data_IF_505046984131
#
_entry.id   IF_505046984131
#
_cell.length_a   1.000
_cell.length_b   1.000
_cell.length_c   1.000
_cell.angle_alpha   90.00
_cell.angle_beta   90.00
_cell.angle_gamma   90.00
#
_symmetry.space_group_name_H-M   'P 1'
#
loop_
_entity.id
_entity.type
_entity.pdbx_description
1 polymer ?
#
# COMPACT_ATOMS: atom_id res chain seq x y z
N UNK A 1 7.53 -22.96 21.48
CA UNK A 1 6.11 -23.40 22.02
C UNK A 1 5.47 -22.30 20.87
N UNK A 2 4.66 -23.50 20.19
CA UNK A 2 3.93 -23.28 19.39
C UNK A 2 2.63 -22.58 19.44
N UNK A 3 1.82 -21.68 19.11
CA UNK A 3 0.63 -21.02 19.30
C UNK A 3 -0.22 -21.13 18.21
N UNK A 4 -0.81 -22.18 18.03
CA UNK A 4 -2.11 -22.39 17.16
C UNK A 4 -2.74 -21.25 17.47
N UNK A 5 -3.29 -20.82 16.30
CA UNK A 5 -4.25 -19.85 16.28
C UNK A 5 -5.68 -20.68 15.54
N UNK A 6 -6.46 -20.92 16.18
CA UNK A 6 -7.76 -22.05 15.65
C UNK A 6 -8.66 -20.92 15.33
N UNK A 7 -9.00 -20.21 13.71
CA UNK A 7 -9.71 -19.64 13.47
C UNK A 7 -11.14 -20.15 13.15
N UNK A 8 -11.72 -19.57 14.56
CA UNK A 8 -13.73 -20.08 14.57
C UNK A 8 -14.38 -19.14 13.64
N UNK A 9 -14.55 -20.24 13.04
CA UNK A 9 -15.81 -20.01 11.81
C UNK A 9 -17.17 -19.95 12.50
N UNK A 10 -17.70 -18.31 12.54
CA UNK A 10 -18.90 -17.89 13.12
C UNK A 10 -20.01 -17.99 11.96
N UNK A 11 -20.76 -19.58 12.00
CA UNK A 11 -21.53 -19.30 11.10
C UNK A 11 -22.26 -18.81 11.58
N UNK A 12 -23.30 -17.44 11.33
CA UNK A 12 -24.41 -16.99 12.08
C UNK A 12 -25.73 -17.31 10.95
N UNK A 13 -26.29 -18.59 11.48
CA UNK A 13 -27.52 -19.17 11.33
C UNK A 13 -29.06 -18.36 11.27
N UNK A 14 -29.35 -17.92 10.79
CA UNK A 14 -30.47 -16.98 10.92
C UNK A 14 -31.65 -17.91 11.14
N UNK A 15 -32.45 -18.53 11.41
CA UNK A 15 -33.40 -18.83 12.22
C UNK A 15 -34.56 -17.77 11.43
N UNK A 16 -35.09 -17.93 10.82
CA UNK A 16 -36.33 -17.09 10.14
C UNK A 16 -37.56 -17.79 11.20
N UNK A 17 -38.40 -17.77 11.90
CA UNK A 17 -39.17 -17.89 13.36
C UNK A 17 -40.40 -17.47 12.28
N UNK A 18 -40.94 -18.26 11.29
CA UNK A 18 -42.24 -18.37 10.84
C UNK A 18 -43.41 -18.47 11.87
N UNK A 19 -44.08 -17.19 12.16
CA UNK A 19 -45.29 -17.46 13.09
C UNK A 19 -46.50 -17.04 12.61
N UNK A 20 -46.93 -18.66 12.67
CA UNK A 20 -48.37 -18.93 11.82
C UNK A 20 -49.37 -17.60 12.71
N UNK A 21 -49.93 -16.79 11.80
CA UNK A 21 -51.55 -16.72 12.38
C UNK A 21 -52.74 -16.81 11.21
N UNK A 22 -53.21 -17.66 11.27
CA UNK A 22 -54.46 -18.49 9.95
C UNK A 22 -55.40 -17.22 9.44
N UNK A 23 -55.23 -16.62 9.01
CA UNK A 23 -56.77 -15.96 8.36
C UNK A 23 -56.89 -16.52 6.66
N UNK A 24 -57.90 -17.03 6.92
CA UNK A 24 -58.39 -17.70 5.56
C UNK A 24 -59.44 -16.46 4.61
N UNK A 25 -58.19 -16.46 3.52
CA UNK A 25 -58.66 -15.48 2.08
C UNK A 25 -58.00 -16.23 1.07
N UNK A 26 -59.14 -16.95 0.26
CA UNK A 26 -58.52 -17.61 -1.11
C UNK A 26 -58.58 -16.39 -2.27
N UNK A 27 -57.03 -16.32 -2.54
CA UNK A 27 -56.76 -15.85 -4.32
C UNK A 27 -55.84 -16.74 -4.43
N UNK A 28 -56.15 -16.97 -6.09
CA UNK A 28 -54.58 -17.27 -6.89
C UNK A 28 -53.73 -15.85 -7.22
N UNK A 29 -52.58 -16.84 -6.62
CA UNK A 29 -51.14 -16.48 -7.42
C UNK A 29 -50.06 -17.58 -6.88
N UNK A 30 -49.81 -18.29 -7.49
CA UNK A 30 -49.07 -19.55 -6.82
C UNK A 30 -47.62 -19.52 -7.74
N UNK A 31 -47.29 -18.70 -9.18
CA UNK A 31 -46.49 -18.86 -10.14
C UNK A 31 -45.62 -18.06 -10.02
N UNK A 32 -45.39 -17.22 -9.47
CA UNK A 32 -44.47 -15.95 -9.54
C UNK A 32 -43.34 -16.03 -8.08
N UNK A 33 -43.49 -16.79 -7.25
CA UNK A 33 -42.32 -17.05 -5.83
C UNK A 33 -41.37 -18.16 -6.30
N UNK A 34 -41.89 -19.04 -6.76
CA UNK A 34 -40.82 -20.12 -7.37
C UNK A 34 -39.33 -19.68 -8.88
N UNK A 35 -39.95 -18.76 -9.49
CA UNK A 35 -39.00 -18.47 -10.22
C UNK A 35 -38.37 -17.16 -10.00
N UNK A 36 -38.33 -16.71 -9.07
CA UNK A 36 -37.38 -15.34 -8.10
C UNK A 36 -36.66 -16.45 -6.92
N UNK A 37 -37.19 -17.08 -6.61
CA UNK A 37 -35.88 -18.15 -5.96
C UNK A 37 -34.84 -19.00 -6.18
N UNK A 38 -35.46 -19.00 -7.37
CA UNK A 38 -34.28 -20.19 -8.52
C UNK A 38 -33.30 -18.68 -9.25
N UNK A 39 -33.50 -17.91 -9.94
CA UNK A 39 -32.91 -16.22 -10.21
C UNK A 39 -32.03 -15.84 -8.76
N UNK A 40 -32.70 -16.04 -7.64
CA UNK A 40 -31.95 -15.39 -7.07
C UNK A 40 -30.59 -16.68 -6.18
N UNK A 41 -30.91 -17.97 -6.52
CA UNK A 41 -29.95 -19.11 -5.88
C UNK A 41 -29.17 -18.92 -7.33
N UNK A 42 -29.35 -18.86 -8.43
CA UNK A 42 -28.33 -18.68 -9.80
C UNK A 42 -26.97 -17.69 -9.45
N UNK A 43 -27.88 -16.27 -8.89
CA UNK A 43 -26.71 -15.08 -8.48
C UNK A 43 -26.16 -15.02 -7.49
N UNK A 44 -27.10 -16.21 -6.39
CA UNK A 44 -25.87 -16.53 -5.12
C UNK A 44 -24.61 -17.26 -5.65
N UNK A 45 -24.69 -18.13 -6.34
CA UNK A 45 -23.81 -19.12 -6.97
C UNK A 45 -22.87 -18.37 -7.59
N UNK A 46 -23.24 -17.73 -8.56
CA UNK A 46 -22.33 -16.82 -9.71
C UNK A 46 -21.52 -16.18 -9.04
N UNK A 47 -21.40 -15.31 -7.42
CA UNK A 47 -21.17 -14.73 -6.74
C UNK A 47 -19.89 -15.47 -5.92
N UNK A 48 -20.41 -16.33 -5.36
CA UNK A 48 -19.76 -17.68 -4.61
C UNK A 48 -18.47 -18.28 -5.14
N UNK A 49 -18.60 -18.45 -7.07
CA UNK A 49 -17.63 -18.72 -7.94
C UNK A 49 -16.68 -17.93 -8.46
N UNK A 50 -17.56 -16.55 -8.17
CA UNK A 50 -16.36 -15.17 -8.42
C UNK A 50 -15.64 -14.87 -6.93
N UNK A 51 -15.85 -14.80 -6.00
CA UNK A 51 -15.72 -15.00 -4.95
C UNK A 51 -14.33 -16.00 -4.67
N UNK A 52 -14.74 -17.34 -5.12
CA UNK A 52 -13.85 -18.24 -4.88
C UNK A 52 -12.52 -18.01 -5.97
N UNK A 53 -13.03 -18.02 -7.00
CA UNK A 53 -11.82 -17.78 -8.08
C UNK A 53 -11.13 -16.16 -7.83
N UNK A 54 -11.48 -15.67 -7.20
CA UNK A 54 -10.76 -14.17 -6.45
C UNK A 54 -9.77 -14.54 -5.20
N UNK A 55 -10.10 -15.37 -4.50
CA UNK A 55 -8.95 -15.68 -2.96
C UNK A 55 -8.25 -17.07 -3.67
N UNK A 56 -8.65 -17.80 -5.07
CA UNK A 56 -7.63 -19.04 -5.23
C UNK A 56 -6.33 -17.85 -6.27
N UNK A 57 -6.98 -17.31 -6.73
CA UNK A 57 -5.80 -16.00 -7.66
C UNK A 57 -4.99 -15.33 -6.45
N UNK A 58 -5.62 -14.52 -5.40
CA UNK A 58 -4.88 -14.10 -4.09
C UNK A 58 -4.31 -15.07 -3.32
N UNK A 59 -4.68 -16.32 -3.21
CA UNK A 59 -3.35 -17.42 -2.61
C UNK A 59 -2.13 -17.52 -3.50
N UNK A 60 -2.29 -17.94 -4.53
CA UNK A 60 -1.12 -17.97 -5.64
C UNK A 60 -0.64 -16.65 -5.57
N UNK A 61 -0.83 -15.64 -5.85
CA UNK A 61 0.26 -14.54 -5.97
C UNK A 61 0.70 -14.32 -4.66
N UNK A 62 0.16 -14.56 -3.63
CA UNK A 62 1.00 -14.72 -2.14
C UNK A 62 2.17 -15.50 -2.06
N UNK A 63 2.01 -17.02 -2.24
CA UNK A 63 2.55 -18.12 -2.44
C UNK A 63 3.59 -17.77 -3.70
N UNK A 64 3.77 -16.75 -4.77
CA UNK A 64 4.64 -16.81 -5.48
C UNK A 64 5.70 -15.49 -4.61
N UNK A 65 4.73 -14.56 -4.34
CA UNK A 65 5.75 -13.40 -3.49
C UNK A 65 6.28 -13.97 -2.69
N UNK A 66 6.18 -15.10 -1.77
CA UNK A 66 6.27 -15.49 -0.73
C UNK A 66 7.96 -16.13 -1.35
N UNK A 67 8.15 -17.47 -2.49
CA UNK A 67 8.80 -17.86 -3.18
C UNK A 67 10.14 -17.04 -3.76
N UNK A 68 9.74 -15.61 -4.31
CA UNK A 68 10.57 -14.68 -4.21
C UNK A 68 10.67 -14.39 -3.46
N UNK A 69 10.60 -14.00 -1.97
CA UNK A 69 11.29 -14.05 -1.12
C UNK A 69 12.57 -14.70 -0.55
N UNK A 70 11.85 -16.25 -1.25
CA UNK A 70 13.18 -16.69 -0.98
C UNK A 70 14.50 -16.88 -0.98
N UNK A 71 14.82 -15.78 -2.26
CA UNK A 71 16.28 -15.79 -2.95
C UNK A 71 16.35 -14.34 -2.40
N UNK A 72 16.32 -13.88 -1.17
CA UNK A 72 16.87 -12.69 -0.27
C UNK A 72 17.49 -12.90 0.53
N UNK A 73 18.82 -12.90 0.72
CA UNK A 73 19.53 -11.93 2.30
C UNK A 73 19.14 -12.04 2.70
N UNK A 74 19.49 -12.19 4.37
CA UNK A 74 19.01 -11.21 5.58
C UNK A 74 19.23 -10.66 5.79
N UNK A 75 20.59 -10.66 5.91
CA UNK A 75 22.46 -10.07 6.07
C UNK A 75 22.58 -8.78 5.04
N UNK A 76 22.28 -8.99 3.88
CA UNK A 76 21.89 -8.03 2.52
C UNK A 76 20.55 -7.04 2.91
N UNK A 77 19.76 -7.13 3.45
CA UNK A 77 18.66 -6.32 3.41
C UNK A 77 18.83 -5.13 4.20
N UNK A 78 18.30 -4.09 3.63
CA UNK A 78 18.51 -2.49 4.54
C UNK A 78 17.15 -1.67 3.91
N UNK A 79 17.18 -0.68 5.30
CA UNK A 79 15.38 0.23 5.33
C UNK A 79 16.28 1.35 4.74
N UNK A 80 15.07 2.38 3.85
CA UNK A 80 14.87 3.24 3.68
C UNK A 80 13.49 4.12 3.72
N UNK A 81 13.15 5.30 4.24
CA UNK A 81 11.77 5.93 4.43
C UNK A 81 11.62 6.70 3.45
N UNK A 82 10.13 6.63 2.68
CA UNK A 82 10.03 7.37 1.65
C UNK A 82 8.58 8.08 1.96
N UNK A 83 8.51 9.74 1.93
CA UNK A 83 7.34 9.83 2.09
C UNK A 83 7.17 10.48 0.41
N UNK A 84 6.02 10.62 -0.05
CA UNK A 84 5.93 10.96 -1.62
C UNK A 84 4.51 11.10 -1.70
N UNK A 85 3.53 11.67 -1.10
CA UNK A 85 2.16 12.34 -1.21
C UNK A 85 1.93 10.82 -0.64
N UNK A 86 0.61 10.31 -1.38
CA UNK A 86 -0.54 9.43 -0.41
C UNK A 86 0.44 8.22 -0.91
N UNK A 87 0.49 7.70 0.42
CA UNK A 87 1.82 6.64 0.78
C UNK A 87 1.30 5.36 -0.24
N UNK A 88 -0.39 4.93 -0.77
CA UNK A 88 -0.91 3.85 -1.17
C UNK A 88 0.10 3.67 -2.72
N UNK A 89 0.12 5.03 -3.60
CA UNK A 89 0.67 4.70 -4.63
C UNK A 89 2.38 4.47 -4.63
N UNK A 90 3.23 4.83 -3.37
CA UNK A 90 4.42 5.02 -3.63
C UNK A 90 4.78 3.70 -2.65
N UNK A 91 4.04 3.01 -1.89
CA UNK A 91 3.81 1.28 -1.79
C UNK A 91 4.04 0.45 -2.70
N UNK A 92 2.73 0.44 -3.54
CA UNK A 92 2.50 -0.05 -4.85
C UNK A 92 3.74 -0.18 -5.35
N UNK A 93 4.28 1.39 -6.00
CA UNK A 93 5.32 1.65 -6.75
C UNK A 93 6.65 0.88 -6.44
N UNK A 94 6.88 0.89 -5.54
CA UNK A 94 8.01 0.27 -4.63
C UNK A 94 8.61 -1.02 -4.39
N UNK A 95 7.24 -1.71 -4.59
CA UNK A 95 6.91 -2.80 -4.37
C UNK A 95 7.14 -3.71 -5.98
N UNK A 96 7.01 -3.05 -6.76
CA UNK A 96 7.32 -3.31 -8.03
C UNK A 96 9.08 -3.29 -8.95
N UNK A 97 9.51 -2.64 -7.82
CA UNK A 97 10.62 -2.56 -8.25
C UNK A 97 11.89 -3.72 -7.77
N UNK A 98 12.85 -4.11 -8.59
CA UNK A 98 13.28 -5.56 -8.85
C UNK A 98 14.30 -4.98 -7.30
N UNK A 99 14.79 -5.72 -6.52
CA UNK A 99 15.50 -5.62 -5.38
C UNK A 99 14.79 -5.31 -4.40
N UNK A 100 13.61 -4.58 -3.95
CA UNK A 100 12.94 -4.38 -3.19
C UNK A 100 12.26 -5.79 -2.88
N UNK A 101 12.50 -5.60 -1.19
CA UNK A 101 11.94 -6.86 -0.26
C UNK A 101 10.69 -7.18 0.09
N UNK A 102 10.22 -5.53 0.29
CA UNK A 102 9.08 -5.06 1.24
C UNK A 102 9.09 -3.76 0.88
N UNK A 103 7.50 -3.56 0.70
CA UNK A 103 7.12 -2.01 1.11
C UNK A 103 6.02 -1.78 2.45
N UNK A 104 5.90 -0.99 2.76
CA UNK A 104 5.29 -1.40 4.16
C UNK A 104 4.57 0.57 4.37
N UNK A 105 3.12 0.64 4.75
CA UNK A 105 3.18 1.74 4.70
C UNK A 105 2.63 2.14 5.96
N UNK A 106 3.11 3.25 6.51
CA UNK A 106 3.06 4.30 7.97
C UNK A 106 3.21 5.71 7.57
N UNK A 107 4.01 5.82 9.14
CA UNK A 107 3.81 7.34 9.23
C UNK A 107 5.05 7.90 10.10
N UNK A 108 5.76 8.83 9.63
CA UNK A 108 7.03 8.75 9.69
C UNK A 108 7.24 11.04 10.45
N UNK A 109 8.21 10.99 11.62
CA UNK A 109 8.49 12.15 11.82
C UNK A 109 7.43 13.25 12.69
N UNK A 110 6.86 12.65 13.36
CA UNK A 110 5.81 13.04 13.61
C UNK A 110 5.91 13.48 15.24
N UNK A 111 4.89 14.13 15.84
CA UNK A 111 4.93 14.66 17.42
C UNK A 111 4.37 13.93 18.24
N UNK A 112 3.01 12.86 17.79
CA UNK A 112 1.68 12.34 18.23
C UNK A 112 1.97 11.53 18.82
N UNK A 113 1.97 10.74 20.11
CA UNK A 113 2.09 9.49 20.51
C UNK A 113 0.68 8.75 19.68
N UNK A 114 1.08 7.43 19.31
CA UNK A 114 0.42 6.47 18.91
C UNK A 114 -1.13 7.27 17.54
N UNK A 115 -0.10 7.67 16.57
CA UNK A 115 -1.09 8.26 15.52
C UNK A 115 -1.99 7.42 14.92
N UNK A 116 -2.79 7.91 14.70
CA UNK A 116 -4.15 7.00 14.00
C UNK A 116 -4.42 7.73 12.31
N UNK A 117 -4.74 7.57 11.47
CA UNK A 117 -5.03 8.14 10.48
C UNK A 117 -5.59 9.29 10.17
N UNK A 118 -6.84 9.11 11.12
CA UNK A 118 -7.73 10.23 11.64
C UNK A 118 -6.48 11.59 11.91
N UNK A 119 -6.05 11.24 12.74
CA UNK A 119 -5.16 12.28 13.23
C UNK A 119 -3.88 12.93 12.34
N UNK A 120 -3.14 11.79 11.75
CA UNK A 120 -2.39 11.91 10.14
C UNK A 120 -3.16 13.17 9.38
N UNK A 121 -4.58 12.66 9.03
CA UNK A 121 -4.94 13.20 7.25
C UNK A 121 -5.68 14.50 8.40
N UNK A 122 -5.23 15.15 9.36
CA UNK A 122 -6.03 16.79 9.93
C UNK A 122 -4.34 17.36 9.83
N UNK A 123 -3.46 17.14 9.48
CA UNK A 123 -2.19 17.64 9.12
C UNK A 123 -1.55 18.56 10.37
N UNK A 124 -2.53 18.16 11.25
CA UNK A 124 -1.63 18.55 12.81
C UNK A 124 -0.42 17.79 13.45
N UNK A 125 -0.88 17.06 13.29
CA UNK A 125 0.28 15.36 13.77
C UNK A 125 1.64 15.51 13.60
N UNK A 126 2.16 16.41 12.44
CA UNK A 126 3.43 16.45 12.45
C UNK A 126 3.90 15.50 11.47
N UNK A 127 2.82 14.10 11.25
CA UNK A 127 3.54 12.95 10.51
C UNK A 127 3.41 13.25 9.23
N UNK A 128 4.19 12.22 8.47
CA UNK A 128 4.21 12.74 6.72
C UNK A 128 3.94 11.08 6.59
N UNK A 129 2.93 10.77 5.63
CA UNK A 129 2.73 9.58 4.86
C UNK A 129 4.15 8.83 4.64
N UNK A 130 4.54 8.03 4.71
CA UNK A 130 5.52 7.44 4.46
C UNK A 130 5.52 5.70 4.28
N UNK A 131 6.44 5.19 3.39
CA UNK A 131 6.33 4.00 3.36
C UNK A 131 7.97 3.59 3.89
N UNK A 132 8.13 2.66 4.54
CA UNK A 132 9.17 1.97 5.20
C UNK A 132 9.78 0.86 3.53
N UNK A 133 10.83 1.01 2.53
CA UNK A 133 11.36 0.38 1.83
C UNK A 133 12.38 -0.37 2.54
N UNK A 134 12.12 -2.30 2.15
CA UNK A 134 13.01 -2.96 2.58
C UNK A 134 13.18 -3.66 1.61
N UNK A 135 14.99 -3.16 1.28
CA UNK A 135 15.35 -3.75 -0.27
C UNK A 135 17.08 -4.46 0.18
N UNK A 136 16.79 -5.46 -0.75
CA UNK A 136 18.45 -6.17 -1.06
C UNK A 136 19.70 -5.14 -1.46
N UNK A 137 20.51 -4.77 -0.82
CA UNK A 137 21.57 -3.72 -1.37
C UNK A 137 22.60 -4.38 -2.00
N UNK A 138 22.35 -5.83 -2.72
CA UNK A 138 23.18 -6.20 -3.43
C UNK A 138 22.13 -6.52 -4.82
N UNK A 139 21.13 -6.33 -5.58
CA UNK A 139 20.65 -6.68 -6.25
C UNK A 139 19.94 -4.82 -6.95
N UNK A 140 20.03 -4.27 -5.92
CA UNK A 140 19.63 -2.86 -5.95
C UNK A 140 20.56 -1.82 -5.33
N UNK A 141 21.09 -0.88 -6.08
CA UNK A 141 21.64 0.22 -4.68
C UNK A 141 20.88 1.22 -4.56
N UNK A 142 20.99 1.86 -3.34
CA UNK A 142 20.18 3.15 -2.84
C UNK A 142 20.26 4.16 -3.87
N UNK A 143 21.34 4.62 -4.35
CA UNK A 143 21.21 5.47 -5.59
C UNK A 143 20.15 5.09 -6.88
N UNK A 144 20.01 4.14 -7.39
CA UNK A 144 18.83 3.57 -7.96
C UNK A 144 17.43 3.78 -7.34
N UNK A 145 16.84 3.06 -6.27
CA UNK A 145 16.21 3.01 -5.76
C UNK A 145 15.29 4.42 -5.55
N UNK A 146 16.40 5.71 -5.18
CA UNK A 146 15.81 6.93 -4.77
C UNK A 146 15.72 7.71 -6.32
N UNK A 147 16.53 7.44 -7.47
CA UNK A 147 16.10 7.31 -8.77
C UNK A 147 14.74 7.23 -9.03
N UNK A 148 14.44 6.14 -8.68
CA UNK A 148 12.86 5.74 -8.70
C UNK A 148 12.04 6.27 -8.20
N UNK A 149 12.18 6.64 -6.85
CA UNK A 149 11.56 7.74 -5.85
C UNK A 149 11.08 8.74 -6.62
N UNK A 150 12.21 9.66 -7.19
CA UNK A 150 12.20 10.88 -7.77
C UNK A 150 11.48 11.40 -9.30
N UNK A 151 11.40 10.00 -9.74
CA UNK A 151 10.30 9.51 -10.66
C UNK A 151 8.74 9.71 -10.59
N UNK A 152 8.24 9.41 -9.20
CA UNK A 152 7.42 9.41 -8.78
C UNK A 152 6.37 11.00 -8.21
N UNK A 153 7.31 12.38 -7.66
CA UNK A 153 6.74 12.81 -7.11
C UNK A 153 7.33 14.19 -8.06
N UNK A 154 6.91 15.12 -7.14
CA UNK A 154 7.31 16.30 -7.89
C UNK A 154 7.91 17.28 -6.48
N UNK A 155 9.43 16.87 -6.25
CA UNK A 155 10.14 17.60 -5.72
C UNK A 155 10.59 19.26 -5.37
N UNK A 156 9.84 19.94 -6.30
CA UNK A 156 9.35 21.69 -5.82
C UNK A 156 7.86 21.68 -5.34
N UNK A 157 7.08 20.26 -5.21
CA UNK A 157 6.22 21.08 -4.45
C UNK A 157 5.59 20.66 -3.18
N UNK A 158 5.80 21.98 -2.47
CA UNK A 158 5.73 21.98 -0.99
C UNK A 158 4.39 21.41 -0.21
N UNK A 159 3.95 20.23 0.63
CA UNK A 159 3.14 19.80 1.37
C UNK A 159 1.69 19.57 0.15
N UNK A 160 2.19 19.01 -0.97
CA UNK A 160 1.17 18.73 -1.95
C UNK A 160 2.05 17.49 -3.41
N UNK A 161 1.47 16.51 -3.21
CA UNK A 161 1.28 16.00 -4.18
C UNK A 161 0.41 15.13 -5.19
N UNK A 162 -0.13 15.43 -6.64
CA UNK A 162 -0.91 15.45 -7.13
C UNK A 162 -1.79 16.56 -6.69
N UNK A 163 -3.06 15.62 -6.18
CA UNK A 163 -4.25 15.87 -5.72
C UNK A 163 -4.24 16.25 -4.38
N UNK A 164 -3.57 15.63 -3.71
CA UNK A 164 -2.90 15.78 -2.21
C UNK A 164 -2.51 16.73 -1.77
N UNK A 165 -3.31 17.39 -1.17
CA UNK A 165 -2.73 18.50 -0.20
C UNK A 165 -2.94 18.50 1.62
N UNK A 166 -1.71 18.82 1.79
CA UNK A 166 -1.16 18.70 3.34
C UNK A 166 0.30 19.01 3.85
N UNK A 167 0.63 18.91 5.00
CA UNK A 167 1.98 18.95 5.32
C UNK A 167 2.10 16.88 5.57
N UNK A 168 1.22 16.41 5.57
CA UNK A 168 0.94 14.90 6.03
C UNK A 168 1.19 14.52 4.51
N UNK A 169 1.56 14.89 3.25
CA UNK A 169 1.75 14.86 1.76
C UNK A 169 3.33 15.51 1.35
N UNK A 170 3.64 15.91 2.49
CA UNK A 170 5.46 16.50 1.84
C UNK A 170 6.26 15.34 1.35
N UNK A 171 7.33 15.53 0.67
CA UNK A 171 8.20 14.98 0.37
C UNK A 171 9.34 15.08 1.01
N UNK A 172 9.96 13.32 1.23
CA UNK A 172 11.20 12.79 2.14
C UNK A 172 11.76 11.88 1.88
N UNK A 173 13.16 11.85 2.84
CA UNK A 173 14.03 10.92 2.34
C UNK A 173 14.37 10.55 3.91
N UNK A 174 14.35 9.70 4.85
CA UNK A 174 13.99 9.29 5.90
C UNK A 174 15.04 7.94 5.69
N UNK A 175 16.29 8.73 6.78
CA UNK A 175 17.49 7.04 6.63
C UNK A 175 17.76 7.28 8.15
N UNK A 176 18.17 5.72 8.39
CA UNK A 176 18.80 5.39 9.97
C UNK A 176 19.88 5.50 9.97
N UNK A 177 21.20 4.40 8.60
CA UNK A 177 22.20 4.27 8.36
C UNK A 177 22.68 5.73 8.39
N UNK A 178 23.24 6.29 8.80
CA UNK A 178 24.30 7.70 8.79
C UNK A 178 25.12 7.83 7.39
N UNK A 179 25.70 6.56 6.99
CA UNK A 179 26.26 6.19 5.95
C UNK A 179 25.64 6.42 4.04
N UNK A 180 23.92 6.42 4.37
CA UNK A 180 23.23 6.82 3.31
C UNK A 180 23.44 8.15 3.13
N UNK A 181 23.38 8.53 4.09
CA UNK A 181 23.17 10.23 3.66
C UNK A 181 24.31 11.46 2.62
N UNK A 182 25.60 10.81 2.50
CA UNK A 182 26.28 10.86 1.48
C UNK A 182 25.73 10.20 0.31
N UNK A 183 24.94 8.90 -0.04
CA UNK A 183 24.73 9.00 -0.99
C UNK A 183 23.20 9.64 -1.32
N UNK A 184 22.67 10.18 -0.29
CA UNK A 184 20.82 10.68 -0.31
C UNK A 184 21.19 12.07 -0.83
N UNK A 185 22.38 12.71 -0.37
CA UNK A 185 22.92 14.15 -0.47
C UNK A 185 23.01 14.32 -2.14
N UNK A 186 24.12 13.54 -3.12
CA UNK A 186 24.63 12.77 -3.99
C UNK A 186 23.33 13.49 -4.76
N UNK A 187 22.64 12.12 -5.15
CA UNK A 187 21.37 11.87 -5.72
C UNK A 187 20.49 13.26 -5.82
N UNK A 188 19.77 13.86 -4.17
CA UNK A 188 19.54 14.93 -4.27
C UNK A 188 20.07 16.45 -5.09
N UNK A 189 20.93 16.21 -4.95
CA UNK A 189 22.40 17.50 -5.89
C UNK A 189 22.06 17.29 -7.51
N UNK A 190 21.60 15.91 -7.55
CA UNK A 190 21.57 15.36 -8.87
C UNK A 190 20.40 15.91 -9.85
N UNK A 191 19.45 15.53 -8.75
CA UNK A 191 17.98 15.60 -9.23
C UNK A 191 17.63 17.35 -9.27
N UNK A 192 18.48 17.90 -8.59
CA UNK A 192 17.95 19.27 -7.94
C UNK A 192 18.13 20.14 -9.55
N UNK A 193 19.38 19.86 -10.24
CA UNK A 193 19.69 20.49 -11.28
C UNK A 193 18.97 20.12 -12.93
N UNK A 194 17.70 19.60 -12.59
CA UNK A 194 16.87 19.23 -13.50
C UNK A 194 15.63 20.32 -13.36
N UNK A 195 15.98 20.79 -12.21
CA UNK A 195 14.28 22.09 -11.96
C UNK A 195 14.95 23.89 -11.88
N UNK A 196 14.32 24.04 -12.25
CA UNK A 196 14.37 25.72 -12.31
C UNK A 196 13.89 26.11 -10.88
N UNK A 197 13.08 25.12 -9.70
CA UNK A 197 13.02 25.73 -8.63
C UNK A 197 13.80 24.88 -7.43
N UNK A 198 13.86 25.50 -6.40
CA UNK A 198 14.45 24.76 -5.49
C UNK A 198 13.38 23.43 -4.79
N UNK A 199 14.21 22.20 -4.82
CA UNK A 199 13.70 20.78 -4.13
C UNK A 199 13.34 20.99 -2.64
N UNK A 200 12.38 20.93 -2.58
CA UNK A 200 11.90 20.80 -1.33
C UNK A 200 11.88 19.23 -0.07
N UNK A 201 12.25 18.56 -0.87
CA UNK A 201 12.35 16.87 -0.32
C UNK A 201 12.88 17.18 0.95
N UNK A 202 12.65 16.93 2.25
CA UNK A 202 13.10 16.49 3.05
C UNK A 202 14.19 15.37 3.40
N UNK A 203 15.86 15.36 3.41
CA UNK A 203 16.57 14.71 3.95
C UNK A 203 17.23 15.18 5.13
N UNK A 204 16.65 13.49 6.02
CA UNK A 204 17.01 13.81 7.71
C UNK A 204 16.92 12.28 8.23
N UNK A 205 17.41 12.48 8.99
CA UNK A 205 17.73 11.05 9.99
C UNK A 205 16.16 10.53 10.62
N UNK A 206 15.58 9.44 10.24
CA UNK A 206 14.47 8.81 11.06
C UNK A 206 14.11 8.92 12.77
N UNK A 207 13.25 9.64 12.82
CA UNK A 207 12.67 10.08 14.27
C UNK A 207 12.15 9.04 15.11
N UNK A 208 11.22 8.81 14.12
CA UNK A 208 10.04 7.96 14.72
C UNK A 208 9.29 7.03 13.30
N UNK A 209 9.07 5.89 13.23
CA UNK A 209 7.76 5.38 12.13
C UNK A 209 7.05 4.22 12.97
N UNK A 210 5.82 4.90 12.44
CA UNK A 210 4.71 3.78 13.24
C UNK A 210 3.96 3.50 11.94
N UNK A 211 3.48 1.57 11.74
CA UNK A 211 3.00 1.05 10.87
C UNK A 211 1.78 1.65 10.82
N UNK A 212 1.29 2.30 9.28
CA UNK A 212 -0.31 2.43 9.28
C UNK A 212 -1.26 1.40 9.58
N UNK A 213 -2.44 1.26 9.79
CA UNK A 213 -3.31 0.74 9.82
C UNK A 213 -3.60 -0.34 8.65
N UNK A 214 -4.11 -1.84 9.20
CA UNK A 214 -3.69 -2.68 8.11
C UNK A 214 -4.86 -2.69 7.06
N UNK A 215 -5.59 -1.96 6.89
CA UNK A 215 -6.78 -1.34 5.89
C UNK A 215 -6.28 -0.35 4.65
N UNK A 216 -4.86 -0.19 5.18
CA UNK A 216 -4.25 0.76 4.00
C UNK A 216 -3.09 -0.09 3.54
N UNK A 217 -2.63 -1.14 4.54
CA UNK A 217 -1.30 -2.06 3.59
C UNK A 217 -1.91 -2.72 2.49
N UNK A 218 -0.77 -2.74 0.94
CA UNK A 218 -1.91 -3.19 -0.34
C UNK A 218 -2.54 -2.68 -0.52
N UNK A 219 -3.10 -1.53 -0.56
CA UNK A 219 -4.35 -0.98 -0.66
C UNK A 219 -4.66 -1.02 -2.15
N UNK A 220 -3.57 -0.53 -2.89
CA UNK A 220 -4.10 -0.79 -4.52
C UNK A 220 -3.66 -2.07 -4.97
N UNK A 221 -3.32 -2.93 -4.78
CA UNK A 221 -2.99 -4.53 -4.58
C UNK A 221 -4.61 -4.82 -4.55
N UNK A 222 -4.82 -4.69 -3.47
CA UNK A 222 -6.50 -5.20 -2.65
C UNK A 222 -7.74 -4.03 -3.80
N UNK A 223 -6.96 -2.92 -4.43
CA UNK A 223 -8.55 -2.40 -4.65
C UNK A 223 -7.46 -1.85 -5.94
N UNK A 224 -7.34 -2.47 -7.56
CA UNK A 224 -6.73 -2.21 -8.35
C UNK A 224 -7.43 -0.84 -9.01
N UNK A 225 -8.31 -0.34 -8.86
CA UNK A 225 -9.32 0.46 -9.25
C UNK A 225 -9.00 1.78 -8.45
N UNK A 226 -8.39 1.88 -7.17
CA UNK A 226 -8.31 2.65 -5.87
C UNK A 226 -7.54 4.35 -6.40
N UNK A 227 -7.76 5.14 -6.16
CA UNK A 227 -7.14 6.98 -6.16
C UNK A 227 -5.78 6.28 -5.97
N UNK A 228 -5.04 6.68 -7.29
CA UNK A 228 -3.76 6.95 -7.58
C UNK A 228 -3.23 7.99 -8.52
N UNK A 229 -1.87 8.83 -7.76
CA UNK A 229 -1.57 9.89 -8.66
C UNK A 229 -0.28 9.86 -9.23
N UNK A 230 -0.08 8.52 -8.83
CA UNK A 230 1.30 7.86 -9.24
C UNK A 230 0.75 7.36 -11.10
N UNK A 231 2.02 7.56 -11.74
CA UNK A 231 2.10 5.79 -12.39
C UNK A 231 2.87 4.96 -12.75
N UNK A 232 2.28 4.02 -12.03
CA UNK A 232 2.40 2.79 -11.68
C UNK A 232 3.62 1.77 -13.12
N UNK A 233 3.37 2.21 -14.24
CA UNK A 233 3.74 1.63 -15.18
C UNK A 233 5.88 2.03 -15.44
N UNK A 234 6.28 3.02 -14.72
CA UNK A 234 7.25 3.20 -14.57
C UNK A 234 8.34 3.16 -13.99
N UNK A 235 7.77 1.84 -12.88
CA UNK A 235 8.27 0.46 -11.78
C UNK A 235 9.67 -0.35 -13.10
N UNK A 236 8.81 -0.90 -13.96
CA UNK A 236 9.52 -1.38 -15.18
C UNK A 236 10.59 -0.59 -15.65
N UNK A 237 10.50 0.71 -15.64
CA UNK A 237 12.11 1.65 -16.25
C UNK A 237 12.97 1.71 -16.11
N UNK A 238 14.42 1.02 -16.58
CA UNK A 238 15.92 0.90 -15.85
C UNK A 238 16.06 2.30 -15.67
N UNK A 239 16.41 2.43 -14.65
CA UNK A 239 16.97 3.94 -13.92
C UNK A 239 18.33 4.20 -14.08
N UNK A 240 18.99 3.40 -14.79
CA UNK A 240 20.76 3.22 -14.56
C UNK A 240 21.39 3.62 -15.44
N UNK A 241 22.19 5.20 -15.08
CA UNK A 241 23.53 5.67 -16.01
C UNK A 241 24.25 5.58 -15.08
N UNK A 242 24.57 4.22 -14.91
CA UNK A 242 26.05 4.22 -13.99
C UNK A 242 27.61 5.21 -14.21
N UNK A 243 27.54 5.40 -15.55
CA UNK A 243 28.31 6.76 -16.08
C UNK A 243 28.22 8.01 -15.39
N UNK A 244 26.94 8.66 -15.46
CA UNK A 244 26.17 9.50 -14.64
C UNK A 244 26.60 10.09 -12.92
N UNK A 245 27.26 9.26 -12.11
CA UNK A 245 27.38 9.75 -10.78
C UNK A 245 28.93 9.53 -10.58
#
# INVERSE_FOLDING_TARGET
MKSKFIFVFLICAIFLVACSNKSKNKSKDNGNISSTNEEIGKKIDEIIDSNNKKNLKEMENQKNMDKEKENYSKDDLKKIYLAGGCFWGVEEYMQRIYGVYDAVSGYANGKVNNPTYKTVSSGKSGYAETVEVTYDSKKIKLEDLLNHYFKIIDPTSLNKQGNDRGSQYRTGIYYVDDSDKEVIDKVMNFQAKKYSEKIVVENMKLKNFIVAEDYHQDYLRKNPNGYCHIDLSKAGEVVIDPAKY
#
